data_IF_897785857818
#
_entry.id   IF_897785857818
#
_cell.length_a   1.000
_cell.length_b   1.000
_cell.length_c   1.000
_cell.angle_alpha   90.00
_cell.angle_beta   90.00
_cell.angle_gamma   90.00
#
_symmetry.space_group_name_H-M   'P 1'
#
loop_
_entity.id
_entity.type
_entity.pdbx_description
1 polymer ?
#
# COMPACT_ATOMS: atom_id res chain seq x y z
N UNK A 1 5.32 4.20 11.23
CA UNK A 1 4.21 4.33 10.56
C UNK A 1 2.89 4.40 11.85
N UNK A 2 3.13 5.08 12.88
CA UNK A 2 2.04 5.11 13.97
C UNK A 2 1.03 6.37 13.75
N UNK A 3 0.67 7.08 12.70
CA UNK A 3 -0.54 7.90 12.15
C UNK A 3 -0.43 7.77 11.01
N UNK A 4 -1.72 7.24 10.43
CA UNK A 4 -2.00 7.14 8.84
C UNK A 4 -3.28 5.85 8.98
N UNK A 5 -3.83 5.36 8.47
CA UNK A 5 -4.71 4.46 7.42
C UNK A 5 -5.59 3.34 8.88
N UNK A 6 -5.77 3.63 10.07
CA UNK A 6 -6.78 3.16 10.67
C UNK A 6 -7.89 2.27 10.04
N UNK A 7 -8.65 2.71 9.20
CA UNK A 7 -9.74 1.76 8.54
C UNK A 7 -9.03 1.07 8.31
N UNK A 8 -8.31 1.29 7.16
CA UNK A 8 -7.29 -0.04 6.50
C UNK A 8 -6.36 -1.42 7.42
N UNK A 9 -5.80 -0.93 8.31
CA UNK A 9 -5.40 -1.96 9.66
C UNK A 9 -6.23 -2.34 10.53
N UNK A 10 -7.35 -1.60 10.66
CA UNK A 10 -8.47 -2.58 11.39
C UNK A 10 -9.26 -3.82 10.86
N UNK A 11 -9.78 -3.46 9.45
CA UNK A 11 -9.79 -3.92 8.45
C UNK A 11 -8.62 -5.11 8.14
N UNK A 12 -7.49 -4.69 7.92
CA UNK A 12 -6.80 -5.60 7.09
C UNK A 12 -5.46 -6.02 8.05
N UNK A 13 -5.30 -6.78 8.97
CA UNK A 13 -4.65 -7.31 9.65
C UNK A 13 -3.20 -7.59 9.07
N UNK A 14 -2.38 -7.54 9.93
CA UNK A 14 -0.87 -8.16 9.17
C UNK A 14 -0.50 -9.67 9.14
N UNK A 15 -1.55 -10.75 8.08
CA UNK A 15 -1.41 -11.67 8.08
C UNK A 15 -1.19 -11.97 6.95
N UNK A 16 0.37 -12.65 6.73
CA UNK A 16 0.72 -12.66 6.06
C UNK A 16 0.86 -14.36 4.90
N UNK A 17 -0.21 -15.39 5.71
CA UNK A 17 0.43 -16.65 5.51
C UNK A 17 -0.83 -16.96 4.71
N UNK A 18 -2.09 -16.04 4.65
CA UNK A 18 -3.56 -16.21 3.93
C UNK A 18 -3.50 -15.30 3.10
N UNK A 19 -4.77 -15.37 2.17
CA UNK A 19 -5.57 -14.99 0.91
C UNK A 19 -7.00 -14.95 1.32
N UNK A 20 -7.15 -13.66 1.65
CA UNK A 20 -8.56 -13.53 2.43
C UNK A 20 -9.61 -12.84 1.39
N UNK A 21 -10.35 -12.93 1.17
CA UNK A 21 -11.58 -11.93 -0.14
C UNK A 21 -12.87 -11.34 1.57
N UNK A 22 -12.26 -9.54 0.94
CA UNK A 22 -12.76 -8.91 1.97
C UNK A 22 -14.58 -9.04 1.50
N UNK A 23 -15.19 -8.70 2.50
CA UNK A 23 -16.68 -8.77 2.48
C UNK A 23 -17.67 -7.66 2.25
N UNK A 24 -16.86 -6.79 2.84
CA UNK A 24 -17.65 -5.68 2.65
C UNK A 24 -16.18 -4.46 3.60
N UNK A 25 -16.53 -3.22 2.70
CA UNK A 25 -15.44 -2.07 3.01
C UNK A 25 -16.21 -0.81 3.38
N UNK A 26 -15.56 0.02 4.13
CA UNK A 26 -16.87 1.26 4.73
C UNK A 26 -15.96 2.44 3.74
N UNK A 27 -16.56 3.55 3.73
CA UNK A 27 -15.84 4.72 3.36
C UNK A 27 -14.99 5.14 4.06
N UNK A 28 -14.76 4.71 4.75
CA UNK A 28 -13.05 5.73 5.75
C UNK A 28 -11.97 4.54 5.13
N UNK A 29 -12.56 3.05 4.98
CA UNK A 29 -11.30 2.53 4.16
C UNK A 29 -11.49 2.48 2.76
N UNK A 30 -12.25 3.23 2.08
CA UNK A 30 -11.56 3.55 0.84
C UNK A 30 -11.08 4.87 0.77
N UNK A 31 -11.44 5.75 1.59
CA UNK A 31 -10.68 6.98 2.05
C UNK A 31 -8.98 6.83 2.61
N UNK A 32 -8.90 5.80 2.82
CA UNK A 32 -7.67 5.62 3.86
C UNK A 32 -7.02 4.98 2.24
N UNK A 33 -7.27 4.31 2.02
CA UNK A 33 -6.58 4.11 0.25
C UNK A 33 -6.51 5.16 -0.68
N UNK A 34 -7.37 5.50 -0.76
CA UNK A 34 -7.18 6.63 -1.79
C UNK A 34 -6.17 7.73 -1.47
N UNK A 35 -5.89 8.24 -0.02
CA UNK A 35 -5.23 9.14 0.50
C UNK A 35 -3.68 8.01 0.24
N UNK A 36 -3.76 6.81 0.50
CA UNK A 36 -2.56 6.10 0.36
C UNK A 36 -2.06 5.68 -1.56
N UNK A 37 -3.04 5.81 -2.02
CA UNK A 37 -2.71 5.55 -3.40
C UNK A 37 -1.79 7.27 -3.95
N UNK A 38 -2.65 8.35 -3.48
CA UNK A 38 -2.33 9.90 -3.46
C UNK A 38 -0.48 9.70 -3.00
N UNK A 39 0.08 9.48 -2.02
CA UNK A 39 1.05 9.35 -1.47
C UNK A 39 2.13 8.87 -1.90
N UNK A 40 1.73 7.46 -2.35
CA UNK A 40 2.60 6.67 -3.08
C UNK A 40 2.81 7.64 -4.37
N UNK A 41 1.80 7.75 -5.54
CA UNK A 41 2.28 8.49 -6.43
C UNK A 41 2.72 9.50 -6.52
N UNK A 42 2.49 10.37 -5.74
CA UNK A 42 3.57 12.13 -5.29
C UNK A 42 4.90 11.62 -4.87
N UNK A 43 4.90 10.91 -4.55
CA UNK A 43 6.56 9.72 -3.92
C UNK A 43 7.01 9.44 -5.30
N UNK A 44 6.44 8.92 -5.78
CA UNK A 44 6.81 8.14 -7.51
C UNK A 44 6.92 9.07 -8.15
N UNK A 45 6.25 10.29 -8.17
CA UNK A 45 6.27 10.85 -9.32
C UNK A 45 7.33 12.16 -8.82
N UNK A 46 7.76 12.72 -7.93
CA UNK A 46 8.52 13.49 -6.98
C UNK A 46 9.67 12.76 -7.53
N UNK A 47 10.26 12.02 -7.22
CA UNK A 47 11.72 11.02 -7.25
C UNK A 47 12.38 10.51 -8.34
N UNK A 48 11.26 10.65 -9.14
CA UNK A 48 11.74 9.52 -10.27
C UNK A 48 11.33 8.14 -10.17
N UNK A 49 10.89 7.61 -9.57
CA UNK A 49 10.79 6.25 -8.83
C UNK A 49 11.87 5.04 -9.37
N UNK A 50 11.87 3.72 -9.28
CA UNK A 50 11.01 2.92 -9.26
C UNK A 50 10.17 2.69 -7.73
N UNK A 51 11.20 3.18 -6.82
CA UNK A 51 10.73 3.26 -5.48
C UNK A 51 10.52 4.63 -4.87
N UNK A 52 10.40 5.30 -3.34
CA UNK A 52 9.89 5.96 -2.94
C UNK A 52 10.94 7.26 -2.72
N UNK A 53 12.37 6.93 -2.79
CA UNK A 53 13.16 7.66 -3.06
C UNK A 53 13.77 7.63 -4.03
N UNK A 54 13.63 7.21 -4.87
CA UNK A 54 14.67 6.98 -6.22
C UNK A 54 14.92 5.76 -6.77
N UNK A 55 15.81 5.20 -7.41
CA UNK A 55 16.13 4.23 -8.10
C UNK A 55 16.50 3.25 -7.19
N UNK A 56 16.27 2.93 -5.86
CA UNK A 56 16.91 2.20 -4.68
C UNK A 56 16.38 2.07 -3.80
N UNK A 57 15.85 0.75 -3.51
CA UNK A 57 14.54 0.52 -2.12
C UNK A 57 15.58 1.32 -1.03
N UNK A 58 15.22 1.55 -0.16
CA UNK A 58 15.24 2.90 1.20
C UNK A 58 14.42 2.08 2.25
N UNK A 59 15.06 2.45 3.62
CA UNK A 59 14.19 3.10 4.56
C UNK A 59 12.88 3.16 4.60
N UNK A 60 12.28 4.41 3.31
CA UNK A 60 11.29 4.63 2.87
C UNK A 60 9.89 4.00 2.36
N UNK A 61 11.04 2.71 1.47
CA UNK A 61 10.42 1.51 1.19
C UNK A 61 9.62 0.16 2.07
N UNK A 62 10.46 0.65 2.90
CA UNK A 62 10.35 -0.59 4.04
C UNK A 62 9.11 -0.15 4.73
N UNK A 63 8.92 1.24 5.34
CA UNK A 63 7.89 0.90 6.01
C UNK A 63 6.56 1.06 5.42
N UNK A 64 6.73 0.68 4.11
CA UNK A 64 5.41 0.39 3.16
C UNK A 64 5.10 -1.30 2.93
N UNK A 65 6.48 -1.78 3.10
CA UNK A 65 6.35 -3.04 3.20
C UNK A 65 5.17 -4.16 3.92
N UNK A 66 4.99 -3.50 4.84
CA UNK A 66 3.70 -4.49 5.34
C UNK A 66 2.40 -4.29 5.15
N UNK A 67 2.35 -2.96 4.16
CA UNK A 67 1.22 -2.89 3.66
C UNK A 67 1.14 -3.56 1.89
N UNK A 68 2.39 -3.56 1.71
CA UNK A 68 2.29 -4.56 0.37
C UNK A 68 1.97 -6.15 0.38
N UNK A 69 2.13 -6.63 1.72
CA UNK A 69 1.89 -8.02 2.15
C UNK A 69 -0.10 -7.67 2.16
N UNK A 70 -0.76 -6.73 3.01
CA UNK A 70 -1.93 -6.78 3.11
C UNK A 70 -2.54 -5.98 1.67
N UNK A 71 -2.07 -6.07 0.68
CA UNK A 71 -2.28 -5.93 -0.84
C UNK A 71 -2.75 -7.33 -1.05
N UNK A 72 -1.77 -7.65 -1.06
CA UNK A 72 -1.66 -8.86 -1.48
C UNK A 72 -2.69 -10.32 -0.67
N UNK A 73 -2.37 -10.27 0.92
CA UNK A 73 -3.51 -11.12 1.26
C UNK A 73 -4.74 -10.98 1.38
N UNK A 74 -5.41 -9.68 1.10
CA UNK A 74 -6.49 -9.26 1.16
C UNK A 74 -7.03 -8.87 -0.25
N UNK A 75 -6.47 -9.09 -1.55
CA UNK A 75 -6.92 -8.49 -2.81
C UNK A 75 -6.96 -7.23 -3.02
N UNK A 76 -6.56 -6.31 -2.55
CA UNK A 76 -6.38 -4.61 -2.77
C UNK A 76 -5.87 -4.29 -3.82
N UNK A 77 -6.21 -3.45 -5.18
CA UNK A 77 -6.07 -2.97 -5.79
C UNK A 77 -6.29 -1.44 -5.75
N UNK A 78 -5.53 -0.38 -5.93
CA UNK A 78 -5.76 0.68 -6.23
C UNK A 78 -6.17 1.11 -7.63
N UNK A 79 -6.89 2.48 -8.14
CA UNK A 79 -7.04 2.58 -9.36
C UNK A 79 -5.60 3.05 -10.31
N UNK A 80 -4.77 3.68 -9.56
CA UNK A 80 -3.05 4.18 -10.06
C UNK A 80 -2.79 2.51 -10.60
N UNK A 81 -2.21 2.17 -11.66
CA UNK A 81 -1.19 1.38 -12.20
C UNK A 81 0.08 1.46 -11.36
N UNK A 82 0.79 2.59 -11.32
CA UNK A 82 1.89 2.72 -11.02
C UNK A 82 2.15 2.51 -9.37
N UNK A 83 0.75 2.34 -8.70
CA UNK A 83 0.59 2.29 -7.18
C UNK A 83 1.18 0.85 -6.89
N UNK A 84 0.28 0.45 -7.44
CA UNK A 84 0.23 -1.20 -7.61
C UNK A 84 1.43 -1.71 -8.22
N UNK A 85 2.02 -1.52 -9.11
CA UNK A 85 3.23 -1.68 -9.36
C UNK A 85 4.48 -1.82 -8.51
N UNK A 86 4.61 -0.66 -7.87
CA UNK A 86 4.92 -0.07 -6.65
C UNK A 86 4.75 -1.44 -5.67
N UNK A 87 3.26 -1.13 -5.15
CA UNK A 87 3.51 -2.19 -4.12
C UNK A 87 3.90 -3.74 -4.66
N UNK A 88 3.64 -4.23 -5.63
CA UNK A 88 4.39 -5.92 -6.59
C UNK A 88 5.48 -5.66 -6.72
N UNK A 89 6.54 -4.35 -6.67
CA UNK A 89 7.91 -4.64 -6.82
C UNK A 89 8.54 -5.00 -5.24
N UNK A 90 7.52 -4.51 -3.84
CA UNK A 90 7.96 -4.62 -2.66
C UNK A 90 8.27 -5.99 -2.24
N UNK A 91 7.19 -6.66 -2.51
CA UNK A 91 7.33 -8.33 -2.31
C UNK A 91 8.09 -9.12 -3.21
N UNK A 92 8.31 -8.97 -4.66
CA UNK A 92 9.65 -9.55 -5.65
C UNK A 92 10.58 -9.04 -5.06
#
# INVERSE_FOLDING_TARGET
MHSGFSALRDTCNNIVGLRIKLHSTDNAFAADLARLSALIKQGLTSFGGPFLAGPTFTAADAMYCPVAFRFQTYGISVADADVNAYFDRLRN
#
